data_IF_948376341035
#
_entry.id   IF_948376341035
#
_cell.length_a   1.000
_cell.length_b   1.000
_cell.length_c   1.000
_cell.angle_alpha   90.00
_cell.angle_beta   90.00
_cell.angle_gamma   90.00
#
_symmetry.space_group_name_H-M   'P 1'
#
loop_
_entity.id
_entity.type
_entity.pdbx_description
1 polymer ?
#
# COMPACT_ATOMS: atom_id res chain seq x y z
N UNK A 1 62.83 -16.16 -39.56
CA UNK A 1 62.26 -16.32 -38.28
C UNK A 1 61.30 -14.90 -38.10
N UNK A 2 60.30 -15.09 -38.25
CA UNK A 2 59.67 -14.04 -37.66
C UNK A 2 58.47 -14.36 -36.51
N UNK A 3 58.51 -14.46 -35.29
CA UNK A 3 56.81 -14.74 -34.28
C UNK A 3 56.21 -13.37 -34.58
N UNK A 4 54.89 -13.59 -35.00
CA UNK A 4 53.41 -13.30 -35.16
C UNK A 4 52.65 -13.29 -33.95
N UNK A 5 52.74 -12.34 -33.25
CA UNK A 5 51.57 -12.10 -32.06
C UNK A 5 50.30 -12.25 -32.82
N UNK A 6 49.36 -12.91 -31.78
CA UNK A 6 48.26 -13.05 -32.07
C UNK A 6 47.20 -11.88 -31.31
N UNK A 7 46.51 -11.18 -32.43
CA UNK A 7 45.75 -9.63 -32.07
C UNK A 7 44.91 -9.87 -30.72
N UNK A 8 44.40 -9.07 -30.19
CA UNK A 8 43.61 -8.34 -28.92
C UNK A 8 42.32 -8.00 -30.13
N UNK A 9 42.05 -9.24 -30.86
CA UNK A 9 40.52 -8.98 -31.26
C UNK A 9 39.41 -9.78 -30.71
N UNK A 10 39.79 -10.43 -29.62
CA UNK A 10 38.26 -10.76 -29.11
C UNK A 10 37.49 -10.78 -27.87
N UNK A 11 38.02 -9.38 -27.57
CA UNK A 11 37.27 -8.80 -26.55
C UNK A 11 36.18 -8.19 -26.33
N UNK A 12 35.83 -7.70 -27.78
CA UNK A 12 34.83 -6.98 -28.21
C UNK A 12 32.91 -7.65 -28.18
N UNK A 13 32.79 -8.93 -28.44
CA UNK A 13 31.68 -9.60 -28.36
C UNK A 13 31.29 -10.04 -27.14
N UNK A 14 31.63 -9.81 -26.01
CA UNK A 14 30.92 -10.57 -25.04
C UNK A 14 30.28 -8.80 -23.73
N UNK A 15 30.20 -7.61 -24.32
CA UNK A 15 29.40 -6.77 -23.48
C UNK A 15 28.06 -6.37 -24.65
N UNK A 16 26.84 -7.47 -24.88
CA UNK A 16 25.93 -7.33 -25.58
C UNK A 16 24.76 -7.84 -24.88
N UNK A 17 24.58 -8.81 -23.88
CA UNK A 17 24.73 -9.97 -23.35
C UNK A 17 24.06 -9.39 -22.02
N UNK A 18 24.34 -8.31 -21.33
CA UNK A 18 23.86 -8.35 -19.97
C UNK A 18 23.31 -6.17 -20.06
N UNK A 19 21.94 -5.92 -20.53
CA UNK A 19 21.31 -5.25 -20.04
C UNK A 19 19.80 -5.28 -20.71
N UNK A 20 19.40 -6.56 -20.54
CA UNK A 20 17.42 -6.69 -20.40
C UNK A 20 17.20 -7.58 -19.49
N UNK A 21 17.13 -7.31 -17.94
CA UNK A 21 16.37 -7.57 -16.80
C UNK A 21 15.66 -6.38 -16.97
N UNK A 22 14.69 -6.09 -18.08
CA UNK A 22 13.36 -5.19 -17.92
C UNK A 22 12.87 -6.04 -16.21
N UNK A 23 13.10 -5.29 -15.44
CA UNK A 23 12.25 -5.61 -13.93
C UNK A 23 10.56 -5.36 -14.75
N UNK A 24 10.27 -6.35 -15.43
CA UNK A 24 9.02 -6.44 -15.47
C UNK A 24 8.66 -6.49 -13.85
N UNK A 25 7.50 -5.64 -13.71
CA UNK A 25 6.98 -5.20 -11.98
C UNK A 25 5.69 -6.23 -12.90
N UNK A 26 5.85 -7.25 -12.32
CA UNK A 26 4.69 -7.84 -12.78
C UNK A 26 3.52 -7.69 -12.37
N UNK A 27 2.65 -7.78 -12.75
CA UNK A 27 1.01 -7.00 -12.71
C UNK A 27 1.23 -7.96 -11.21
N UNK A 28 0.76 -7.86 -10.50
CA UNK A 28 0.30 -8.40 -9.15
C UNK A 28 -1.25 -9.34 -9.76
N UNK A 29 -1.58 -10.86 -9.88
CA UNK A 29 -2.68 -11.20 -9.61
C UNK A 29 -3.46 -10.15 -8.63
N UNK A 30 -4.91 -9.83 -9.43
CA UNK A 30 -5.91 -9.68 -8.43
C UNK A 30 -6.14 -10.36 -7.57
N UNK A 31 -6.40 -10.05 -5.97
CA UNK A 31 -7.10 -10.83 -4.65
C UNK A 31 -8.09 -10.73 -5.06
N UNK A 32 -9.01 -12.14 -4.78
CA UNK A 32 -10.12 -12.22 -4.94
C UNK A 32 -10.53 -11.50 -3.59
N UNK A 33 -12.21 -10.61 -3.81
CA UNK A 33 -12.49 -9.66 -3.06
C UNK A 33 -12.72 -10.10 -1.62
N UNK A 34 -12.93 -11.82 -1.07
CA UNK A 34 -13.37 -12.00 -0.02
C UNK A 34 -11.52 -12.35 0.61
N UNK A 35 -10.86 -12.59 -0.02
CA UNK A 35 -9.18 -13.01 0.47
C UNK A 35 -8.67 -11.03 0.54
N UNK A 36 -9.08 -10.64 -0.20
CA UNK A 36 -8.57 -8.85 -0.06
C UNK A 36 -9.59 -8.65 1.63
N UNK A 37 -10.70 -8.97 1.70
CA UNK A 37 -11.36 -8.31 2.74
C UNK A 37 -10.75 -8.43 4.05
N UNK A 38 -10.34 -10.44 4.31
CA UNK A 38 -9.54 -10.92 5.44
C UNK A 38 -8.29 -10.27 5.35
N UNK A 39 -7.67 -9.70 4.57
CA UNK A 39 -6.03 -9.43 4.65
C UNK A 39 -6.33 -8.00 4.95
N UNK A 40 -6.84 -7.20 4.75
CA UNK A 40 -7.32 -5.99 5.08
C UNK A 40 -7.86 -5.85 6.96
N UNK A 41 -8.73 -6.89 7.04
CA UNK A 41 -8.94 -7.24 8.28
C UNK A 41 -7.92 -7.54 9.78
N UNK A 42 -6.99 -8.56 9.27
CA UNK A 42 -5.72 -8.75 9.54
C UNK A 42 -5.02 -7.21 10.13
N UNK A 43 -5.26 -6.01 8.72
CA UNK A 43 -4.40 -5.02 9.49
C UNK A 43 -4.90 -4.21 10.05
N UNK A 44 -6.27 -4.35 10.43
CA UNK A 44 -7.21 -3.34 11.36
C UNK A 44 -7.09 -3.91 12.48
N UNK A 45 -7.09 -4.93 13.27
CA UNK A 45 -7.05 -6.04 14.31
C UNK A 45 -5.90 -5.51 15.43
N UNK A 46 -5.06 -5.22 14.72
CA UNK A 46 -3.76 -4.80 16.04
C UNK A 46 -3.83 -2.91 16.01
N UNK A 47 -4.45 -2.36 15.17
CA UNK A 47 -4.82 -0.92 15.33
C UNK A 47 -5.81 -0.75 16.63
N UNK A 48 -6.76 -1.47 16.39
CA UNK A 48 -8.08 -1.80 17.49
C UNK A 48 -7.25 -1.67 18.73
N UNK A 49 -6.51 -2.60 18.66
CA UNK A 49 -6.16 -3.07 20.33
C UNK A 49 -4.74 -1.85 20.70
N UNK A 50 -4.28 -1.13 19.80
CA UNK A 50 -3.89 -0.06 20.00
C UNK A 50 -4.43 1.51 20.70
N UNK A 51 -5.68 1.54 19.74
CA UNK A 51 -6.37 2.60 20.29
C UNK A 51 -7.26 2.28 21.64
N UNK A 52 -7.75 0.79 21.77
CA UNK A 52 -8.50 0.15 23.21
C UNK A 52 -7.50 0.71 24.27
N UNK A 53 -6.28 0.27 24.36
CA UNK A 53 -5.31 0.48 25.23
C UNK A 53 -4.59 2.05 25.47
N UNK A 54 -5.36 2.76 24.60
CA UNK A 54 -4.83 4.47 24.53
C UNK A 54 -6.07 5.01 24.64
N UNK A 55 -7.00 4.20 25.43
CA UNK A 55 -8.68 5.09 25.78
C UNK A 55 -9.65 5.27 24.96
N UNK A 56 -9.33 4.70 23.46
CA UNK A 56 -9.75 5.53 22.44
C UNK A 56 -9.10 6.29 21.86
N UNK A 57 -8.37 7.26 22.17
CA UNK A 57 -8.08 8.44 22.00
C UNK A 57 -6.97 8.67 20.13
N UNK A 58 -7.13 9.27 18.97
CA UNK A 58 -7.23 8.84 18.09
C UNK A 58 -5.83 9.47 17.85
N UNK A 59 -5.24 10.30 18.97
CA UNK A 59 -4.38 11.09 18.88
C UNK A 59 -3.03 10.63 19.46
N UNK A 60 -3.25 9.00 19.68
CA UNK A 60 -1.88 8.03 19.82
C UNK A 60 -1.73 8.06 18.66
N UNK A 61 -2.31 7.56 17.76
CA UNK A 61 -1.82 6.98 16.19
C UNK A 61 -0.89 8.26 15.72
N UNK A 62 -1.12 9.81 16.36
CA UNK A 62 0.14 10.58 15.79
C UNK A 62 1.57 10.70 16.39
N UNK A 63 1.21 9.37 17.90
CA UNK A 63 2.60 9.92 18.62
C UNK A 63 2.76 8.46 18.90
N UNK A 64 2.93 7.67 17.79
CA UNK A 64 3.08 6.22 17.85
C UNK A 64 4.97 6.66 16.98
N UNK A 65 5.89 5.98 17.35
CA UNK A 65 7.04 5.69 16.81
C UNK A 65 7.41 5.16 16.22
N UNK A 66 6.43 3.96 15.70
CA UNK A 66 6.73 3.20 14.25
C UNK A 66 5.74 3.60 13.39
N UNK A 67 5.97 3.47 12.00
CA UNK A 67 7.32 3.19 11.16
C UNK A 67 7.59 4.84 10.74
N UNK A 68 8.91 6.00 11.35
CA UNK A 68 9.53 6.24 10.44
C UNK A 68 10.45 5.42 9.94
N UNK A 69 10.41 5.87 8.63
CA UNK A 69 11.67 5.78 7.39
C UNK A 69 12.67 6.85 8.17
N UNK A 70 13.74 6.62 7.92
CA UNK A 70 14.91 7.84 8.43
C UNK A 70 14.54 8.61 7.05
N UNK A 71 14.33 8.75 6.07
CA UNK A 71 14.56 9.16 4.75
C UNK A 71 13.23 10.38 4.58
N UNK A 72 12.07 10.01 5.43
CA UNK A 72 10.89 11.03 5.30
C UNK A 72 11.20 12.44 5.80
N UNK A 73 11.21 13.47 4.70
CA UNK A 73 10.94 15.45 5.00
C UNK A 73 9.62 15.40 5.23
N UNK A 74 9.04 16.08 5.93
CA UNK A 74 7.53 16.50 5.98
C UNK A 74 6.72 16.59 5.35
N UNK A 75 5.38 17.03 5.12
CA UNK A 75 4.39 16.71 6.38
C UNK A 75 4.63 15.08 7.45
N UNK A 76 4.22 15.06 8.14
CA UNK A 76 3.93 13.85 9.27
C UNK A 76 2.92 12.68 8.59
N UNK A 77 3.48 11.86 7.85
CA UNK A 77 2.39 10.62 7.26
C UNK A 77 2.66 9.75 8.67
N UNK A 78 1.72 9.32 8.58
CA UNK A 78 1.20 8.41 10.09
C UNK A 78 0.69 7.19 9.08
N UNK A 79 1.78 6.22 9.09
CA UNK A 79 2.00 4.91 8.63
C UNK A 79 1.77 3.41 9.16
N UNK A 80 0.66 2.93 9.23
CA UNK A 80 0.71 1.48 10.14
C UNK A 80 0.69 0.20 9.18
N UNK A 81 1.55 -0.41 9.73
CA UNK A 81 1.85 -1.73 9.03
C UNK A 81 2.16 -2.57 9.70
N UNK A 82 1.20 -3.94 8.93
CA UNK A 82 1.16 -5.46 9.38
C UNK A 82 2.23 -5.64 8.30
N UNK A 83 3.12 -6.49 8.59
CA UNK A 83 4.02 -6.84 7.53
C UNK A 83 4.26 -8.49 7.41
N UNK A 84 4.62 -9.28 6.74
CA UNK A 84 4.24 -10.42 6.22
C UNK A 84 3.20 -11.19 6.65
N UNK A 85 2.03 -10.53 5.99
CA UNK A 85 0.38 -11.37 6.29
C UNK A 85 0.17 -11.98 5.14
N UNK A 86 0.07 -12.81 6.24
CA UNK A 86 -0.43 -14.45 5.51
C UNK A 86 0.84 -15.71 4.97
N UNK A 87 2.14 -14.84 5.29
CA UNK A 87 3.35 -15.34 4.92
C UNK A 87 3.54 -17.00 5.55
N UNK A 88 3.97 -17.77 5.07
CA UNK A 88 3.66 -19.35 5.49
C UNK A 88 5.69 -19.69 5.98
N UNK A 89 5.93 -20.38 7.18
CA UNK A 89 6.88 -20.55 7.17
C UNK A 89 8.20 -20.96 6.67
N UNK A 90 7.61 -21.68 5.42
CA UNK A 90 8.54 -21.98 4.42
C UNK A 90 8.79 -21.47 3.34
N UNK A 91 8.56 -19.84 3.65
CA UNK A 91 9.36 -18.53 2.82
C UNK A 91 9.15 -18.62 1.46
N UNK A 92 8.58 -16.91 1.23
CA UNK A 92 9.10 -16.54 0.07
C UNK A 92 7.70 -15.41 -0.65
N UNK A 93 6.43 -16.01 -0.12
CA UNK A 93 5.02 -15.29 -0.16
C UNK A 93 4.48 -14.38 0.76
N UNK A 94 4.02 -13.58 0.41
CA UNK A 94 3.01 -12.72 1.33
C UNK A 94 2.70 -11.25 1.33
N UNK A 95 2.26 -10.17 2.09
CA UNK A 95 1.72 -9.20 2.14
C UNK A 95 2.09 -7.83 3.18
N UNK A 96 2.68 -7.32 2.86
CA UNK A 96 3.04 -5.66 3.50
C UNK A 96 1.88 -4.67 3.27
N UNK A 97 1.03 -5.00 4.31
CA UNK A 97 0.04 -4.24 4.34
C UNK A 97 0.46 -2.98 4.97
N UNK A 98 0.23 -1.36 4.18
CA UNK A 98 0.84 -0.11 4.74
C UNK A 98 -0.51 1.03 4.78
N UNK A 99 -0.88 1.16 5.36
CA UNK A 99 -2.35 2.31 5.87
C UNK A 99 -1.54 3.84 6.29
N UNK A 100 -2.12 4.52 5.68
CA UNK A 100 -2.25 6.34 5.70
C UNK A 100 -3.30 6.88 6.74
N UNK A 101 -3.45 7.01 7.67
CA UNK A 101 -4.30 8.25 8.29
C UNK A 101 -4.51 8.90 7.03
N UNK A 102 -5.82 9.46 6.57
CA UNK A 102 -6.23 10.59 5.82
C UNK A 102 -6.63 11.82 6.87
N UNK A 103 -6.53 12.87 6.44
CA UNK A 103 -6.96 14.12 6.76
C UNK A 103 -8.00 14.69 6.24
N UNK A 104 -9.22 13.72 6.45
CA UNK A 104 -10.80 14.52 6.12
C UNK A 104 -11.38 15.22 7.03
N UNK A 105 -11.62 16.42 5.85
CA UNK A 105 -12.79 17.05 7.16
C UNK A 105 -13.52 16.21 7.77
N UNK A 106 -13.86 16.54 9.17
CA UNK A 106 -14.77 15.75 9.76
C UNK A 106 -16.62 16.47 9.30
N UNK A 107 -16.71 17.07 8.23
CA UNK A 107 -17.73 17.37 7.87
C UNK A 107 -18.14 16.53 6.74
N UNK A 108 -17.12 15.72 6.21
CA UNK A 108 -16.72 14.64 5.13
C UNK A 108 -17.16 13.49 5.56
N UNK A 109 -16.69 13.03 6.79
CA UNK A 109 -16.88 11.49 7.79
C UNK A 109 -16.82 11.87 9.15
N UNK A 110 -18.20 12.33 9.86
CA UNK A 110 -18.52 12.63 10.98
C UNK A 110 -18.56 11.01 11.80
N UNK A 111 -17.16 11.40 12.74
CA UNK A 111 -17.71 10.27 13.71
C UNK A 111 -16.23 9.19 13.24
N UNK A 112 -15.88 9.47 11.96
CA UNK A 112 -14.83 8.32 11.06
C UNK A 112 -13.39 8.90 11.04
N UNK A 113 -12.64 7.94 11.38
CA UNK A 113 -10.83 8.03 11.08
C UNK A 113 -10.89 7.27 9.82
N UNK A 114 -10.34 7.64 9.05
CA UNK A 114 -10.12 7.42 7.50
C UNK A 114 -8.67 6.59 6.81
N UNK A 115 -8.55 5.70 6.62
CA UNK A 115 -7.19 5.24 6.10
C UNK A 115 -7.42 4.70 4.94
N UNK A 116 -5.99 5.25 3.89
CA UNK A 116 -5.88 4.38 2.37
C UNK A 116 -4.64 3.73 2.81
N UNK A 117 -5.21 2.18 2.62
CA UNK A 117 -4.70 1.26 3.26
C UNK A 117 -3.70 0.44 1.83
N UNK A 118 -2.56 0.20 1.53
CA UNK A 118 -2.39 -0.94 0.71
C UNK A 118 -1.43 -2.10 0.97
N UNK A 119 -2.05 -3.10 -0.15
CA UNK A 119 -1.36 -4.40 -0.13
C UNK A 119 0.02 -4.19 -0.99
N UNK A 120 1.53 -4.32 -0.70
CA UNK A 120 2.36 -5.09 -1.44
C UNK A 120 2.71 -6.52 -1.40
N UNK A 121 2.69 -7.05 -2.23
CA UNK A 121 2.87 -8.28 -2.84
C UNK A 121 4.50 -8.38 -2.01
N UNK A 122 4.74 -9.58 -1.43
CA UNK A 122 6.36 -10.27 -1.32
C UNK A 122 6.60 -11.31 -2.29
N UNK A 123 7.44 -11.19 -2.92
CA UNK A 123 8.26 -12.33 -3.49
C UNK A 123 9.58 -12.51 -3.25
N UNK A 124 9.98 -13.73 -2.33
CA UNK A 124 11.16 -14.04 -2.18
C UNK A 124 11.98 -12.88 -1.26
N UNK A 125 11.25 -12.76 -0.38
CA UNK A 125 11.47 -11.68 0.47
C UNK A 125 11.30 -10.53 0.02
N UNK A 126 11.13 -9.65 -1.10
CA UNK A 126 11.62 -8.81 -1.66
C UNK A 126 9.72 -7.97 -2.11
N UNK A 127 9.73 -6.88 -1.76
CA UNK A 127 8.58 -6.16 -2.71
C UNK A 127 8.46 -6.54 -4.06
N UNK A 128 7.31 -6.90 -4.46
CA UNK A 128 7.51 -7.58 -6.24
C UNK A 128 6.25 -6.68 -6.95
N UNK A 129 5.19 -6.18 -6.56
CA UNK A 129 3.91 -5.65 -7.08
C UNK A 129 3.03 -4.87 -5.77
N UNK A 130 2.76 -3.46 -5.73
CA UNK A 130 1.03 -3.41 -4.81
C UNK A 130 -0.05 -3.95 -6.45
N UNK A 131 -0.86 -4.40 -5.65
CA UNK A 131 -1.79 -6.07 -5.96
C UNK A 131 -3.37 -5.31 -5.73
N UNK A 132 -3.33 -4.11 -4.42
CA UNK A 132 -4.53 -4.05 -3.98
C UNK A 132 -3.92 -2.67 -3.09
N UNK A 133 -5.26 -1.56 -3.48
CA UNK A 133 -5.31 -0.49 -2.02
C UNK A 133 -7.01 -0.37 -1.85
N UNK A 134 -7.46 0.14 -0.53
CA UNK A 134 -8.50 0.27 0.17
C UNK A 134 -8.62 1.40 0.99
N UNK A 135 -10.06 1.82 0.79
CA UNK A 135 -10.17 2.91 1.99
C UNK A 135 -10.87 2.03 2.87
N UNK A 136 -10.11 2.06 4.14
CA UNK A 136 -10.99 1.85 5.22
C UNK A 136 -11.48 2.74 6.25
N UNK A 137 -12.55 2.67 6.95
CA UNK A 137 -12.78 3.79 8.01
C UNK A 137 -13.00 3.23 9.36
N UNK A 138 -12.77 3.39 10.05
CA UNK A 138 -13.25 3.45 11.62
C UNK A 138 -14.16 4.49 12.47
N UNK A 139 -14.65 3.70 13.13
CA UNK A 139 -15.52 4.70 14.14
C UNK A 139 -15.02 4.97 14.98
N UNK A 140 -15.10 6.40 15.65
CA UNK A 140 -14.00 6.97 16.41
C UNK A 140 -14.41 6.49 17.76
N UNK A 141 -15.54 6.20 17.76
CA UNK A 141 -16.45 5.76 19.23
C UNK A 141 -16.49 4.38 19.57
N UNK A 142 -16.23 3.64 18.84
CA UNK A 142 -16.21 2.10 18.62
C UNK A 142 -15.55 1.42 17.85
N UNK A 143 -14.94 0.11 17.62
CA UNK A 143 -14.36 -0.51 16.82
C UNK A 143 -15.18 -1.28 15.84
N UNK A 144 -15.99 -0.21 15.35
CA UNK A 144 -16.99 -0.70 14.24
C UNK A 144 -15.99 -0.14 12.59
N UNK A 145 -15.68 -0.92 12.04
CA UNK A 145 -14.63 -1.13 10.24
C UNK A 145 -15.85 -1.22 9.44
N UNK A 146 -15.40 -0.13 8.05
CA UNK A 146 -16.07 -0.18 6.71
C UNK A 146 -14.40 -0.29 5.97
N UNK A 147 -14.83 -1.02 5.05
CA UNK A 147 -13.85 -1.53 4.17
C UNK A 147 -14.29 -1.43 2.66
N UNK A 148 -13.67 -0.26 2.06
CA UNK A 148 -14.25 0.19 0.61
C UNK A 148 -13.86 -1.60 -0.13
N UNK A 149 -14.86 -0.78 -1.42
CA UNK A 149 -14.62 -2.08 -2.87
C UNK A 149 -12.81 -1.56 -3.01
N UNK A 150 -12.36 -2.89 -3.99
CA UNK A 150 -11.04 -2.74 -4.05
C UNK A 150 -11.18 -2.18 -5.55
N UNK A 151 -10.35 -1.66 -6.04
CA UNK A 151 -10.48 -0.67 -7.63
C UNK A 151 -9.00 -1.11 -8.29
N UNK A 152 -9.03 -2.39 -9.22
CA UNK A 152 -7.99 -2.72 -10.35
C UNK A 152 -7.70 -1.66 -10.96
N UNK A 153 -8.14 -1.21 -11.33
CA UNK A 153 -8.40 0.27 -12.21
C UNK A 153 -7.21 1.47 -11.81
N UNK A 154 -7.76 1.70 -10.42
CA UNK A 154 -7.11 2.47 -9.54
C UNK A 154 -5.97 2.41 -9.35
N UNK A 155 -5.55 0.83 -9.07
CA UNK A 155 -4.39 0.19 -8.48
C UNK A 155 -3.14 0.64 -10.10
N UNK A 156 -3.96 -0.04 -11.10
CA UNK A 156 -3.11 0.51 -12.70
C UNK A 156 -2.77 1.66 -12.47
N UNK A 157 -3.48 2.48 -12.43
CA UNK A 157 -3.24 3.95 -12.65
C UNK A 157 -2.28 4.27 -11.89
N UNK A 158 -2.59 4.02 -10.34
CA UNK A 158 -1.01 4.11 -8.99
C UNK A 158 0.12 3.75 -9.69
N UNK A 159 -0.02 2.92 -10.06
CA UNK A 159 1.53 1.96 -10.58
C UNK A 159 2.29 2.59 -12.01
N UNK A 160 1.22 2.51 -12.79
CA UNK A 160 1.65 3.25 -13.96
C UNK A 160 2.18 4.64 -13.82
N UNK A 161 1.77 5.39 -12.71
CA UNK A 161 2.54 6.66 -12.61
C UNK A 161 3.90 6.65 -11.32
N UNK A 162 4.19 5.81 -10.56
CA UNK A 162 5.38 5.20 -9.83
C UNK A 162 6.84 5.63 -10.73
N UNK A 163 7.48 6.22 -10.18
CA UNK A 163 8.74 6.13 -10.58
C UNK A 163 9.23 4.73 -10.58
N UNK A 164 9.97 3.75 -11.50
CA UNK A 164 10.42 2.63 -11.22
C UNK A 164 11.74 2.60 -11.00
N UNK A 165 12.51 3.62 -10.86
CA UNK A 165 13.72 3.67 -10.04
C UNK A 165 13.41 3.33 -8.14
N UNK A 166 12.49 4.09 -7.77
CA UNK A 166 12.01 4.02 -6.34
C UNK A 166 11.53 2.71 -6.22
N UNK A 167 12.02 2.67 -4.52
CA UNK A 167 11.72 1.63 -3.70
C UNK A 167 10.28 1.22 -3.89
N UNK A 168 9.75 0.22 -4.22
CA UNK A 168 8.38 -0.13 -3.89
C UNK A 168 7.52 -0.29 -2.89
N UNK A 169 7.01 0.34 -2.40
CA UNK A 169 6.37 0.87 -1.37
C UNK A 169 5.02 1.23 -1.07
N UNK A 170 4.46 1.21 0.12
CA UNK A 170 2.68 1.63 -0.07
C UNK A 170 2.91 2.62 1.23
N UNK A 171 2.01 4.16 1.69
CA UNK A 171 2.25 4.67 0.28
C UNK A 171 3.60 5.25 -0.33
N UNK A 172 3.78 5.26 -1.28
CA UNK A 172 5.45 5.64 -1.97
C UNK A 172 5.25 7.26 -1.16
N UNK A 173 6.73 8.23 -1.21
CA UNK A 173 6.86 9.24 -0.94
C UNK A 173 6.35 10.39 -1.80
N UNK A 174 6.07 10.33 -3.17
CA UNK A 174 5.94 10.67 -3.91
C UNK A 174 3.81 11.29 -3.54
N UNK A 175 3.26 10.08 -3.20
CA UNK A 175 1.55 10.04 -3.28
C UNK A 175 1.21 10.84 -2.80
N UNK A 176 -0.07 11.61 -2.70
CA UNK A 176 -0.65 12.37 -1.87
C UNK A 176 -1.98 12.07 -1.80
N UNK A 177 -2.46 11.49 -1.07
CA UNK A 177 -4.09 11.50 -0.85
C UNK A 177 -4.81 12.31 -0.27
N UNK A 178 -6.19 12.53 -0.90
CA UNK A 178 -6.85 13.30 -0.50
C UNK A 178 -8.57 13.05 -0.51
N UNK A 179 -9.26 12.77 0.90
CA UNK A 179 -10.62 12.84 1.01
C UNK A 179 -11.50 13.65 0.30
N UNK A 180 -12.73 13.55 -0.74
CA UNK A 180 -13.26 14.46 -1.17
C UNK A 180 -14.95 13.48 -1.28
N UNK A 181 -15.87 14.45 -0.71
CA UNK A 181 -17.35 14.15 -1.25
C UNK A 181 -17.42 13.81 -2.90
N UNK A 182 -18.35 12.60 -2.82
CA UNK A 182 -18.86 11.82 -4.30
C UNK A 182 -19.70 11.06 -4.16
N UNK A 183 -20.64 12.11 -3.63
CA UNK A 183 -22.19 11.18 -3.02
C UNK A 183 -22.78 10.58 -4.03
N UNK A 184 -23.18 9.27 -3.33
CA UNK A 184 -23.57 8.83 -1.74
C UNK A 184 -22.07 8.15 -1.52
N UNK A 185 -20.77 8.23 -1.97
CA UNK A 185 -19.78 7.30 -1.85
C UNK A 185 -18.95 8.96 -0.80
N UNK A 186 -18.09 8.54 0.12
CA UNK A 186 -16.20 8.94 0.15
C UNK A 186 -15.70 8.93 -0.81
N UNK A 187 -14.78 9.77 -1.48
CA UNK A 187 -14.00 9.08 -2.31
C UNK A 187 -12.29 9.75 -1.50
N UNK A 188 -11.43 8.61 -1.77
CA UNK A 188 -10.13 8.94 -1.76
C UNK A 188 -9.49 9.16 -3.25
N UNK A 189 -9.01 10.13 -3.48
CA UNK A 189 -8.02 10.68 -4.71
C UNK A 189 -6.71 10.25 -4.32
N UNK A 190 -6.05 10.23 -5.38
CA UNK A 190 -4.38 10.09 -5.68
C UNK A 190 -4.28 11.32 -6.14
N UNK A 191 -3.74 12.38 -6.03
CA UNK A 191 -3.11 13.52 -6.62
C UNK A 191 -2.12 13.58 -8.10
N UNK A 192 -1.55 12.41 -8.05
CA UNK A 192 -0.29 12.29 -8.98
C UNK A 192 -0.62 11.29 -9.94
N UNK A 193 -1.57 10.87 -9.96
CA UNK A 193 -1.85 9.46 -10.86
C UNK A 193 -3.61 9.63 -11.16
N UNK A 194 -4.16 10.35 -10.57
CA UNK A 194 -5.74 11.01 -10.24
C UNK A 194 -6.40 9.64 -9.87
N UNK A 195 -6.11 8.09 -9.35
CA UNK A 195 -6.60 6.95 -9.42
C UNK A 195 -7.43 7.33 -7.84
N UNK A 196 -8.97 6.95 -8.25
CA UNK A 196 -10.04 7.32 -7.16
C UNK A 196 -10.40 5.68 -6.71
N UNK A 197 -10.68 6.08 -5.10
CA UNK A 197 -10.82 4.75 -4.42
C UNK A 197 -11.92 5.54 -3.62
N UNK A 198 -13.30 4.19 -3.30
CA UNK A 198 -14.67 5.03 -2.92
C UNK A 198 -14.95 4.17 -1.47
N UNK A 199 -15.94 4.72 -0.62
CA UNK A 199 -16.22 4.06 0.30
C UNK A 199 -17.76 4.31 0.59
N UNK A 200 -18.40 3.60 1.54
CA UNK A 200 -19.60 4.11 1.94
C UNK A 200 -19.60 3.76 3.18
N UNK A 201 -20.18 5.08 4.33
CA UNK A 201 -20.29 4.76 5.52
C UNK A 201 -21.53 4.32 6.17
N UNK A 202 -22.47 4.67 5.41
CA UNK A 202 -24.14 4.83 5.74
C UNK A 202 -24.46 3.34 5.69
N UNK A 203 -23.98 2.07 5.49
CA UNK A 203 -23.65 0.98 5.27
C UNK A 203 -24.04 -0.11 6.61
N UNK A 204 -25.27 -0.66 6.78
CA UNK A 204 -25.20 -1.12 8.30
C UNK A 204 -23.87 -2.40 7.77
N UNK A 205 -23.26 -2.45 9.39
CA UNK A 205 -22.44 -3.53 9.00
C UNK A 205 -23.05 -4.99 8.96
N UNK A 206 -22.52 -5.86 7.56
CA UNK A 206 -22.92 -6.74 7.80
C UNK A 206 -23.28 -7.73 9.21
N UNK A 207 -24.01 -8.53 9.76
CA UNK A 207 -24.55 -9.55 10.27
C UNK A 207 -23.38 -10.63 10.15
N UNK A 208 -22.33 -10.61 11.44
CA UNK A 208 -22.03 -11.93 11.03
C UNK A 208 -23.11 -12.89 11.16
N UNK A 209 -22.93 -14.60 10.51
CA UNK A 209 -23.89 -15.33 10.49
C UNK A 209 -23.83 -16.29 11.45
#
# INVERSE_FOLDING_TARGET
>A
MRRAEPGAASRRWLLLAACAVALSAGAAEPLMEAAARDLFARWSGPLDAQLAAAGGDPVVLVRQPLLRSPQQLRPARIVFGVLDAGADAAGRGGWDLNGLLLDAPRALAPGWLLFIVGAVERRDGRPAALAEVRVLARREDAPVWRIGPGDEAAVAMLAAARDPSAALRFPAERDRFRAEACAPWLCVRELGSGAVWHIRLDEPAAAEP
#
